data_IF_444216663617
#
_entry.id   IF_444216663617
#
_cell.length_a   1.000
_cell.length_b   1.000
_cell.length_c   1.000
_cell.angle_alpha   90.00
_cell.angle_beta   90.00
_cell.angle_gamma   90.00
#
_symmetry.space_group_name_H-M   'P 1'
#
loop_
_entity.id
_entity.type
_entity.pdbx_description
1 polymer ?
#
# COMPACT_ATOMS: atom_id res chain seq x y z
N UNK A 1 2.43 21.09 -9.75
CA UNK A 1 2.37 22.32 -8.99
C UNK A 1 2.18 21.62 -7.69
N UNK A 2 2.68 22.13 -6.34
CA UNK A 2 2.97 21.59 -4.97
C UNK A 2 1.69 22.31 -4.34
N UNK A 3 0.76 21.19 -3.70
CA UNK A 3 -0.11 22.10 -2.91
C UNK A 3 -0.52 20.78 -1.11
N UNK A 4 -0.52 21.50 -0.42
CA UNK A 4 -0.75 20.72 0.76
C UNK A 4 -2.11 19.78 0.34
N UNK A 5 -1.56 18.62 0.97
CA UNK A 5 -2.72 17.18 1.01
C UNK A 5 -3.65 17.60 2.10
N UNK A 6 -4.87 17.98 1.46
CA UNK A 6 -6.30 18.59 1.94
C UNK A 6 -7.47 17.61 1.02
N UNK A 7 -7.66 17.14 1.81
CA UNK A 7 -8.93 16.35 1.10
C UNK A 7 -10.21 16.45 1.68
N UNK A 8 -11.08 16.99 0.98
CA UNK A 8 -12.44 17.94 1.03
C UNK A 8 -13.50 16.36 1.16
N UNK A 9 -14.36 16.35 2.59
CA UNK A 9 -15.47 15.22 2.99
C UNK A 9 -16.70 16.10 2.38
N UNK A 10 -17.04 16.04 1.27
CA UNK A 10 -18.59 16.31 0.76
C UNK A 10 -19.57 16.48 1.68
N UNK A 11 -19.72 15.14 2.44
CA UNK A 11 -21.04 14.89 3.21
C UNK A 11 -22.42 14.29 2.37
N UNK A 12 -23.21 14.55 2.55
CA UNK A 12 -24.91 14.87 2.27
C UNK A 12 -25.09 13.14 1.41
N UNK A 13 -25.33 13.10 0.12
CA UNK A 13 -26.00 12.13 -0.55
C UNK A 13 -24.55 11.26 -1.19
N UNK A 14 -23.55 11.36 -1.58
CA UNK A 14 -22.71 10.81 -1.56
C UNK A 14 -21.93 10.12 -0.40
N UNK A 15 -21.99 10.72 0.54
CA UNK A 15 -21.25 9.63 1.80
C UNK A 15 -22.22 9.15 2.51
N UNK A 16 -23.65 9.55 2.27
CA UNK A 16 -24.95 8.37 2.21
C UNK A 16 -24.68 6.89 1.56
N UNK A 17 -23.97 7.05 0.31
CA UNK A 17 -24.07 6.07 -0.49
C UNK A 17 -22.61 5.37 -0.10
N UNK A 18 -21.50 6.34 -0.26
CA UNK A 18 -20.65 5.43 0.15
C UNK A 18 -20.38 4.82 1.65
N UNK A 19 -20.93 4.93 2.81
CA UNK A 19 -21.45 4.51 4.05
C UNK A 19 -22.02 3.31 3.45
N UNK A 20 -23.54 3.40 2.59
CA UNK A 20 -24.02 1.84 2.55
C UNK A 20 -23.78 0.94 2.24
N UNK A 21 -22.50 1.43 1.14
CA UNK A 21 -21.57 0.18 0.25
C UNK A 21 -20.47 -0.16 1.00
N UNK A 22 -20.19 0.88 2.16
CA UNK A 22 -18.93 0.28 2.92
C UNK A 22 -19.07 0.83 4.85
N UNK A 23 -20.28 -0.45 4.90
CA UNK A 23 -20.52 0.07 6.71
C UNK A 23 -19.56 -0.26 7.55
N UNK A 24 -19.80 -0.12 8.67
CA UNK A 24 -19.26 -0.59 9.93
C UNK A 24 -18.01 0.57 10.35
N UNK A 25 -17.65 1.74 9.73
CA UNK A 25 -16.84 2.45 9.90
C UNK A 25 -16.98 3.42 11.10
N UNK A 26 -18.23 4.11 10.88
CA UNK A 26 -18.40 4.80 11.91
C UNK A 26 -18.42 4.41 13.42
N UNK A 27 -18.79 2.64 13.74
CA UNK A 27 -18.42 2.10 14.92
C UNK A 27 -17.16 1.59 15.44
N UNK A 28 -16.04 1.95 14.96
CA UNK A 28 -14.83 1.96 15.03
C UNK A 28 -14.89 2.92 16.64
N UNK A 29 -13.73 2.32 17.26
CA UNK A 29 -13.43 3.41 18.75
C UNK A 29 -12.77 4.70 18.45
N UNK A 30 -13.49 5.27 17.67
CA UNK A 30 -13.48 6.66 17.83
C UNK A 30 -13.26 7.36 19.10
N UNK A 31 -11.90 9.14 19.02
CA UNK A 31 -12.11 9.48 20.07
C UNK A 31 -11.63 8.37 21.50
N UNK A 32 -10.99 7.35 21.39
CA UNK A 32 -10.62 6.73 22.53
C UNK A 32 -8.85 6.92 22.25
N UNK A 33 -8.59 6.76 20.90
CA UNK A 33 -6.31 7.07 21.21
C UNK A 33 -6.41 8.42 21.42
N UNK A 34 -6.07 8.73 22.39
CA UNK A 34 -5.69 9.86 22.77
C UNK A 34 -4.53 10.45 22.70
N UNK A 35 -4.07 11.60 22.25
CA UNK A 35 -2.53 12.00 22.12
C UNK A 35 -1.63 12.66 23.32
N UNK A 36 -2.59 12.93 24.08
CA UNK A 36 -1.92 13.14 25.54
C UNK A 36 -1.63 11.93 26.21
N UNK A 37 -1.51 10.65 26.02
CA UNK A 37 -1.06 9.49 26.39
C UNK A 37 0.77 8.83 25.88
N UNK A 38 0.95 9.56 25.22
CA UNK A 38 2.36 9.38 24.43
C UNK A 38 3.15 10.44 24.60
N UNK A 39 4.64 10.12 24.32
CA UNK A 39 5.54 11.31 24.05
C UNK A 39 5.18 11.84 22.83
N UNK A 40 5.51 13.72 22.95
CA UNK A 40 4.24 14.24 22.12
C UNK A 40 5.68 14.42 20.61
N UNK A 41 7.05 13.93 20.77
CA UNK A 41 7.72 13.74 19.82
C UNK A 41 7.31 12.33 18.81
N UNK A 42 6.56 11.08 19.51
CA UNK A 42 5.92 10.06 19.29
C UNK A 42 5.00 10.46 18.64
N UNK A 43 3.85 11.22 19.06
CA UNK A 43 3.07 11.72 18.10
C UNK A 43 3.42 12.14 17.18
N UNK A 44 4.08 13.38 16.80
CA UNK A 44 4.46 13.74 15.96
C UNK A 44 4.58 12.80 14.60
N UNK A 45 5.75 12.18 14.71
CA UNK A 45 5.70 11.10 14.04
C UNK A 45 4.63 10.43 13.49
N UNK A 46 3.52 9.94 14.63
CA UNK A 46 3.19 8.89 13.93
C UNK A 46 1.79 9.74 12.93
N UNK A 47 1.69 10.95 13.46
CA UNK A 47 1.02 12.15 12.27
C UNK A 47 1.53 12.17 11.40
N UNK A 48 3.07 12.32 11.17
CA UNK A 48 3.78 11.96 9.98
C UNK A 48 3.13 10.91 9.12
N UNK A 49 3.36 9.71 9.72
CA UNK A 49 3.36 8.23 9.23
C UNK A 49 1.73 7.95 8.79
N UNK A 50 0.93 8.02 9.68
CA UNK A 50 -0.58 8.06 9.09
C UNK A 50 -0.88 9.19 7.90
N UNK A 51 -0.63 10.36 8.03
CA UNK A 51 -0.56 11.30 7.00
C UNK A 51 0.17 10.71 5.60
N UNK A 52 0.97 10.13 5.72
CA UNK A 52 1.63 9.46 4.21
C UNK A 52 1.03 8.48 4.12
N UNK A 53 0.43 7.65 4.97
CA UNK A 53 -0.13 6.17 5.02
C UNK A 53 -1.65 7.20 3.75
N UNK A 54 -2.30 8.04 4.44
CA UNK A 54 -3.43 8.59 3.95
C UNK A 54 -3.26 9.14 2.21
N UNK A 55 -1.74 9.38 2.28
CA UNK A 55 -1.50 9.98 1.07
C UNK A 55 -0.90 8.60 0.18
N UNK A 56 -0.10 7.66 0.36
CA UNK A 56 -0.08 6.70 -0.40
C UNK A 56 -1.47 5.89 -0.71
N UNK A 57 -2.47 5.81 0.06
CA UNK A 57 -3.66 5.11 -0.89
C UNK A 57 -4.56 5.82 -1.33
N UNK A 58 -4.08 7.46 -1.43
CA UNK A 58 -4.74 8.40 -2.28
C UNK A 58 -4.22 7.90 -3.53
N UNK A 59 -2.82 7.82 -3.88
CA UNK A 59 -1.81 7.20 -4.75
C UNK A 59 -1.92 5.92 -5.21
N UNK A 60 -2.88 4.82 -4.26
CA UNK A 60 -2.77 4.24 -5.33
C UNK A 60 -4.27 3.46 -5.35
N UNK A 61 -5.28 4.83 -5.42
CA UNK A 61 -6.66 4.78 -5.82
C UNK A 61 -6.61 5.24 -7.47
N UNK A 62 -5.09 6.41 -7.39
CA UNK A 62 -5.19 6.83 -8.72
C UNK A 62 -4.25 5.86 -9.63
N UNK A 63 -3.56 4.84 -9.49
CA UNK A 63 -2.55 3.53 -9.48
C UNK A 63 -3.76 2.67 -10.05
N UNK A 64 -4.89 2.36 -9.11
CA UNK A 64 -5.97 1.20 -10.18
C UNK A 64 -7.29 2.03 -10.67
N UNK A 65 -6.95 3.86 -10.59
CA UNK A 65 -7.81 3.86 -11.79
C UNK A 65 -7.43 3.91 -13.43
N UNK A 66 -5.45 4.14 -13.50
CA UNK A 66 -4.96 3.91 -14.35
C UNK A 66 -4.72 2.54 -14.61
N UNK A 67 -4.94 1.19 -13.78
CA UNK A 67 -4.94 -0.11 -14.28
C UNK A 67 -6.20 -0.49 -15.09
N UNK A 68 -7.49 0.76 -14.21
CA UNK A 68 -8.78 -0.41 -14.98
C UNK A 68 -8.90 0.20 -16.30
N UNK A 69 -8.40 1.55 -16.76
CA UNK A 69 -8.30 2.08 -18.16
C UNK A 69 -7.33 1.45 -18.90
N UNK A 70 -6.30 0.91 -18.44
CA UNK A 70 -5.52 -0.14 -19.77
C UNK A 70 -5.92 -1.36 -19.39
N UNK A 71 -6.51 -1.92 -18.48
CA UNK A 71 -7.16 -3.21 -18.83
C UNK A 71 -8.52 -3.37 -19.30
N UNK A 72 -9.16 -1.92 -19.81
CA UNK A 72 -10.28 -2.11 -20.95
C UNK A 72 -9.27 -1.92 -22.14
N UNK A 73 -8.75 -0.91 -22.32
CA UNK A 73 -8.16 -1.20 -23.71
C UNK A 73 -7.54 -1.86 -23.95
N UNK A 74 -6.85 -3.00 -23.03
CA UNK A 74 -6.36 -4.42 -23.81
C UNK A 74 -7.72 -5.41 -23.70
N UNK A 75 -8.96 -4.97 -23.16
CA UNK A 75 -10.05 -5.97 -23.67
C UNK A 75 -9.54 -7.41 -22.11
N UNK A 76 -9.47 -6.91 -21.68
CA UNK A 76 -9.24 -7.70 -20.33
C UNK A 76 -10.27 -8.27 -19.66
N UNK A 77 -10.86 -9.64 -19.38
CA UNK A 77 -12.16 -10.18 -18.76
C UNK A 77 -12.99 -9.25 -17.95
N UNK A 78 -14.26 -9.30 -18.65
CA UNK A 78 -14.93 -8.77 -17.72
C UNK A 78 -15.28 -8.16 -16.29
N UNK A 79 -14.90 -9.94 -16.07
CA UNK A 79 -15.30 -9.95 -14.44
C UNK A 79 -14.09 -9.81 -13.84
N UNK A 80 -12.69 -9.71 -14.34
CA UNK A 80 -11.88 -9.55 -13.70
C UNK A 80 -11.72 -8.25 -13.99
N UNK A 81 -11.96 -7.12 -14.90
CA UNK A 81 -12.10 -5.46 -14.63
C UNK A 81 -12.79 -5.17 -13.73
N UNK A 82 -14.17 -5.85 -13.52
CA UNK A 82 -15.46 -5.77 -12.81
C UNK A 82 -14.81 -5.62 -11.09
N UNK A 83 -14.13 -7.06 -10.97
CA UNK A 83 -13.45 -7.41 -9.35
C UNK A 83 -12.51 -5.97 -9.13
N UNK A 84 -11.16 -5.15 -10.24
CA UNK A 84 -10.57 -4.62 -9.84
C UNK A 84 -11.27 -3.08 -9.96
N UNK A 85 -12.55 -2.98 -10.88
CA UNK A 85 -13.11 -1.58 -10.36
C UNK A 85 -13.81 -1.22 -8.84
N UNK A 86 -14.05 -1.97 -7.99
CA UNK A 86 -14.19 -1.97 -6.36
C UNK A 86 -12.80 -1.28 -5.69
N UNK A 87 -11.69 -1.35 -6.60
CA UNK A 87 -10.42 -1.30 -5.86
C UNK A 87 -10.22 0.37 -5.34
N UNK A 88 -10.61 1.07 -6.42
CA UNK A 88 -10.13 2.72 -6.27
C UNK A 88 -11.51 3.30 -4.85
N UNK A 89 -12.74 2.35 -4.83
CA UNK A 89 -13.20 2.85 -3.50
C UNK A 89 -12.74 2.35 -2.20
N UNK A 90 -12.52 1.19 -2.34
CA UNK A 90 -11.85 0.49 -0.85
C UNK A 90 -10.62 1.21 -0.23
N UNK A 91 -9.41 1.91 -1.55
CA UNK A 91 -8.92 2.64 -1.44
C UNK A 91 -9.05 4.33 -0.93
N UNK A 92 -10.18 4.67 -1.37
CA UNK A 92 -10.69 5.85 -0.82
C UNK A 92 -11.62 5.30 0.51
N UNK A 93 -12.05 4.33 0.98
CA UNK A 93 -12.06 4.52 2.36
C UNK A 93 -10.74 4.11 3.31
N UNK A 94 -9.59 3.79 2.76
CA UNK A 94 -8.44 3.53 3.47
C UNK A 94 -7.80 5.03 3.47
N UNK A 95 -7.78 5.54 2.13
CA UNK A 95 -7.87 7.17 2.67
C UNK A 95 -8.17 8.12 4.33
N UNK A 96 -9.51 8.01 4.01
CA UNK A 96 -10.44 8.62 5.41
C UNK A 96 -10.38 7.97 6.53
N UNK A 97 -10.17 6.16 6.83
CA UNK A 97 -9.31 5.77 7.72
C UNK A 97 -7.92 6.30 8.32
N UNK A 98 -7.46 6.53 7.30
CA UNK A 98 -5.77 7.05 7.68
C UNK A 98 -6.07 8.25 8.01
N UNK A 99 -6.52 9.18 7.67
CA UNK A 99 -7.37 10.51 7.56
C UNK A 99 -7.36 10.62 9.37
N UNK A 100 -8.42 9.82 8.82
CA UNK A 100 -8.84 9.81 10.68
C UNK A 100 -8.40 9.34 11.87
N UNK A 101 -7.22 8.66 11.78
CA UNK A 101 -6.57 8.30 12.59
C UNK A 101 -5.39 9.51 12.70
N UNK A 102 -5.05 10.12 11.78
CA UNK A 102 -4.07 11.59 12.13
C UNK A 102 -5.18 12.89 12.73
N UNK A 103 -5.91 12.56 12.08
CA UNK A 103 -6.49 13.67 13.17
C UNK A 103 -7.38 12.92 14.57
N UNK A 104 -7.04 12.09 14.99
CA UNK A 104 -7.01 11.44 16.41
C UNK A 104 -6.03 12.06 16.96
N UNK A 105 -4.95 11.86 16.63
CA UNK A 105 -3.58 12.12 17.09
C UNK A 105 -3.54 14.01 16.69
N UNK A 106 -4.36 14.55 16.43
CA UNK A 106 -3.85 16.12 16.68
C UNK A 106 -3.91 16.60 15.39
N UNK A 107 -4.26 15.80 13.87
CA UNK A 107 -4.53 16.38 12.52
C UNK A 107 -3.36 16.18 11.90
N UNK A 108 -3.73 16.45 10.33
CA UNK A 108 -1.84 15.80 9.65
C UNK A 108 -1.46 16.25 9.75
N UNK A 109 -0.61 16.02 9.25
CA UNK A 109 0.74 16.55 9.37
C UNK A 109 0.92 17.39 8.04
N UNK A 110 1.36 19.06 7.91
CA UNK A 110 1.61 19.22 6.96
C UNK A 110 2.58 18.32 5.36
N UNK A 111 2.02 17.94 4.54
CA UNK A 111 2.52 17.59 3.40
C UNK A 111 1.95 17.96 2.09
N UNK A 112 2.95 18.34 1.22
CA UNK A 112 2.81 18.90 -0.03
C UNK A 112 2.92 18.21 -1.42
N UNK A 113 2.09 17.80 -1.99
CA UNK A 113 1.81 17.44 -3.35
C UNK A 113 1.85 17.63 -4.57
N UNK A 114 2.22 16.70 -5.53
CA UNK A 114 1.86 17.18 -6.99
C UNK A 114 1.29 16.45 -7.56
N UNK A 115 -0.39 17.15 -7.70
CA UNK A 115 -1.15 16.06 -7.70
C UNK A 115 -1.24 15.75 -9.61
N UNK A 116 -0.56 16.01 -9.79
CA UNK A 116 -0.19 16.54 -11.38
C UNK A 116 0.75 14.97 -11.60
N UNK A 117 1.35 14.70 -10.95
CA UNK A 117 2.87 13.51 -10.41
C UNK A 117 2.29 12.48 -10.34
N UNK A 118 0.97 12.06 -9.96
CA UNK A 118 0.32 10.99 -9.54
C UNK A 118 0.35 10.02 -10.60
N UNK A 119 0.06 10.20 -11.19
CA UNK A 119 0.39 9.15 -12.83
C UNK A 119 1.76 8.59 -12.92
N UNK A 120 2.12 7.08 -12.87
CA UNK A 120 2.78 6.49 -12.82
C UNK A 120 3.32 6.23 -14.40
N UNK A 121 2.60 6.44 -15.55
CA UNK A 121 2.52 6.48 -17.09
C UNK A 121 3.18 5.01 -17.55
N UNK A 122 2.41 3.79 -17.68
CA UNK A 122 3.24 2.91 -18.17
C UNK A 122 3.95 3.18 -19.40
N UNK A 123 4.84 2.30 -20.20
CA UNK A 123 5.89 2.49 -21.39
C UNK A 123 4.86 2.85 -22.62
N UNK A 124 5.01 3.60 -23.93
CA UNK A 124 4.30 3.84 -24.27
C UNK A 124 4.64 2.34 -25.14
N UNK A 125 3.28 2.08 -25.95
CA UNK A 125 3.15 0.60 -26.16
C UNK A 125 1.91 -0.01 -26.82
N UNK A 126 1.40 -1.07 -26.94
CA UNK A 126 -0.04 -1.85 -27.59
C UNK A 126 -0.48 -1.90 -26.14
N UNK A 127 -1.69 -1.67 -26.23
CA UNK A 127 -3.10 -1.66 -24.88
C UNK A 127 -2.52 -2.65 -24.09
N UNK A 128 -2.23 -4.30 -24.50
CA UNK A 128 -2.10 -5.20 -24.01
C UNK A 128 -0.60 -4.93 -23.30
N UNK A 129 0.56 -4.69 -23.45
CA UNK A 129 1.49 -4.23 -22.91
C UNK A 129 2.06 -3.52 -21.76
N UNK A 130 0.84 -2.05 -21.89
CA UNK A 130 0.62 -1.08 -20.88
C UNK A 130 -0.36 -1.80 -19.67
N UNK A 131 -0.91 -3.00 -19.85
CA UNK A 131 -1.76 -3.07 -18.54
C UNK A 131 -1.29 -4.08 -18.26
N UNK A 132 -0.53 -4.88 -18.86
CA UNK A 132 0.46 -6.37 -18.35
C UNK A 132 1.49 -5.43 -17.31
N UNK A 133 2.32 -4.24 -17.44
CA UNK A 133 3.22 -3.44 -16.49
C UNK A 133 2.39 -2.88 -16.33
N UNK A 134 1.42 -2.26 -15.79
CA UNK A 134 0.71 -1.90 -14.62
C UNK A 134 0.30 -2.97 -13.94
N UNK A 135 -0.51 -4.21 -13.94
CA UNK A 135 -0.55 -5.20 -13.37
C UNK A 135 0.51 -5.54 -12.74
N UNK A 136 1.94 -5.73 -13.03
CA UNK A 136 2.95 -6.32 -12.64
C UNK A 136 3.51 -5.22 -11.10
N UNK A 137 3.22 -4.00 -12.34
CA UNK A 137 4.19 -2.76 -10.77
C UNK A 137 3.14 -2.70 -10.00
N UNK A 138 1.67 -2.67 -10.01
CA UNK A 138 0.65 -2.42 -9.07
C UNK A 138 0.29 -3.44 -8.43
N UNK A 139 -0.35 -4.50 -8.66
CA UNK A 139 -0.80 -5.37 -8.20
C UNK A 139 0.20 -6.98 -7.75
N UNK A 140 1.27 -6.79 -8.76
CA UNK A 140 2.64 -8.32 -8.77
C UNK A 140 3.89 -7.80 -7.48
N UNK A 141 3.78 -6.74 -7.56
CA UNK A 141 4.74 -6.02 -6.73
C UNK A 141 4.21 -5.27 -5.49
N UNK A 142 4.14 -3.93 -5.76
CA UNK A 142 3.29 -3.18 -4.79
C UNK A 142 2.77 -3.58 -4.14
N UNK A 143 1.33 -4.24 -4.36
CA UNK A 143 0.37 -4.83 -3.18
C UNK A 143 1.26 -6.10 -2.57
N UNK A 144 1.80 -7.14 -3.15
CA UNK A 144 2.48 -7.92 -2.79
C UNK A 144 3.40 -7.80 -1.70
N UNK A 145 4.03 -6.64 -1.82
CA UNK A 145 4.85 -6.07 -1.00
C UNK A 145 4.30 -5.35 0.22
N UNK A 146 3.30 -4.71 0.02
CA UNK A 146 2.32 -4.10 0.95
C UNK A 146 1.20 -4.93 2.18
N UNK A 147 0.67 -5.87 1.82
CA UNK A 147 -0.15 -6.21 2.45
C UNK A 147 0.57 -6.90 3.64
N UNK A 148 2.08 -8.06 3.43
CA UNK A 148 2.61 -8.55 4.69
C UNK A 148 3.01 -7.50 5.57
N UNK A 149 3.21 -6.19 5.17
CA UNK A 149 3.79 -5.28 6.14
C UNK A 149 2.42 -4.80 7.07
N UNK A 150 1.13 -4.32 6.13
CA UNK A 150 0.33 -4.31 7.31
C UNK A 150 -0.18 -5.32 7.96
N UNK A 151 -0.77 -6.56 7.49
CA UNK A 151 -0.60 -7.46 8.39
C UNK A 151 0.37 -7.56 9.70
N UNK A 152 1.75 -7.38 9.24
CA UNK A 152 2.50 -7.19 10.19
C UNK A 152 2.00 -6.44 11.71
N UNK A 153 1.94 -5.05 10.96
CA UNK A 153 1.10 -3.82 11.93
C UNK A 153 0.22 -3.95 12.77
N UNK A 154 -0.62 -5.10 11.96
CA UNK A 154 -1.84 -5.38 12.87
C UNK A 154 -1.76 -6.56 13.43
N UNK A 155 -0.74 -7.21 13.39
CA UNK A 155 -0.17 -8.51 14.62
C UNK A 155 0.45 -8.01 15.92
N UNK A 156 0.62 -6.87 15.74
CA UNK A 156 1.57 -5.96 16.97
C UNK A 156 0.38 -5.13 17.68
N UNK A 157 -0.44 -5.05 16.76
CA UNK A 157 -1.40 -3.81 17.23
C UNK A 157 -2.17 -3.75 18.44
N UNK A 158 -1.50 -2.65 19.34
CA UNK A 158 -1.96 -2.71 20.85
C UNK A 158 -3.32 -1.99 21.15
N UNK A 159 -3.52 -0.74 20.44
CA UNK A 159 -4.83 -0.05 20.75
C UNK A 159 -6.11 -0.63 19.86
N UNK A 160 -7.19 -0.34 20.36
CA UNK A 160 -8.24 -1.16 19.78
C UNK A 160 -8.62 -0.61 18.85
N UNK A 161 -8.66 1.03 18.47
CA UNK A 161 -8.48 1.70 17.26
C UNK A 161 -7.88 1.36 16.05
N UNK A 162 -6.38 1.39 16.32
CA UNK A 162 -5.75 1.48 14.96
C UNK A 162 -5.63 0.03 14.85
N UNK A 163 -6.15 -0.85 15.81
CA UNK A 163 -6.23 -2.57 15.18
C UNK A 163 -7.28 -2.44 14.50
N UNK A 164 -8.98 -1.49 14.76
CA UNK A 164 -9.52 -2.48 13.67
C UNK A 164 -9.84 -1.36 12.69
N UNK A 165 -8.64 -0.06 11.82
CA UNK A 165 -8.12 0.09 11.06
C UNK A 165 -7.91 -0.52 10.58
N UNK A 166 -6.79 -0.92 10.90
CA UNK A 166 -5.37 -2.15 10.09
C UNK A 166 -6.30 -3.51 9.66
N UNK A 167 -7.32 -3.93 10.93
CA UNK A 167 -8.27 -5.10 10.11
C UNK A 167 -8.99 -5.16 9.20
N UNK A 168 -9.50 -3.57 9.24
CA UNK A 168 -10.30 -3.06 8.02
C UNK A 168 -9.18 -3.41 6.47
N UNK A 169 -8.48 -2.86 6.59
CA UNK A 169 -7.32 -2.58 5.59
C UNK A 169 -7.13 -4.01 4.97
N UNK A 170 -6.10 -4.47 6.08
CA UNK A 170 -5.88 -5.66 5.48
C UNK A 170 -6.97 -6.46 5.15
N UNK A 171 -7.98 -6.59 5.70
CA UNK A 171 -8.90 -7.52 4.72
C UNK A 171 -9.66 -7.22 3.19
N UNK A 172 -9.42 -5.71 3.08
CA UNK A 172 -9.68 -5.34 1.61
C UNK A 172 -8.50 -5.63 0.89
N UNK A 173 -7.11 -5.54 1.43
CA UNK A 173 -6.27 -5.63 0.36
C UNK A 173 -5.75 -6.72 -0.11
N UNK A 174 -6.65 -7.73 0.42
CA UNK A 174 -6.58 -9.71 0.06
C UNK A 174 -6.73 -9.56 -1.74
N UNK A 175 -7.73 -9.11 -1.97
CA UNK A 175 -8.07 -9.03 -3.40
C UNK A 175 -7.34 -8.00 -4.04
N UNK A 176 -6.43 -7.26 -3.85
CA UNK A 176 -5.94 -6.19 -4.35
C UNK A 176 -4.73 -7.00 -5.11
N UNK A 177 -3.95 -7.57 -4.46
CA UNK A 177 -2.76 -8.61 -4.53
C UNK A 177 -2.82 -9.64 -5.48
N UNK A 178 -4.46 -10.27 -5.23
CA UNK A 178 -4.57 -11.16 -5.97
C UNK A 178 -5.15 -11.45 -7.44
N UNK A 179 -5.71 -9.52 -7.54
CA UNK A 179 -5.88 -9.57 -9.24
C UNK A 179 -5.07 -9.84 -9.86
N UNK A 180 -3.77 -9.33 -9.61
CA UNK A 180 -2.84 -9.90 -10.57
C UNK A 180 -1.87 -11.22 -10.80
N UNK A 181 -2.21 -11.74 -10.01
CA UNK A 181 -1.83 -13.52 -10.54
C UNK A 181 -2.98 -13.54 -11.44
N UNK A 182 -4.34 -13.03 -11.06
CA UNK A 182 -5.68 -13.80 -11.92
C UNK A 182 -5.49 -13.46 -13.44
N UNK A 183 -4.94 -11.93 -13.11
CA UNK A 183 -4.71 -11.49 -14.80
C UNK A 183 -3.43 -12.34 -15.40
N UNK A 184 -2.29 -12.38 -14.63
CA UNK A 184 -0.84 -13.10 -15.53
C UNK A 184 -1.88 -14.27 -15.82
N UNK A 185 -2.70 -15.15 -14.91
CA UNK A 185 -3.17 -16.78 -15.42
C UNK A 185 -3.83 -16.35 -17.56
N UNK A 186 -4.53 -15.25 -17.02
CA UNK A 186 -5.38 -15.33 -18.53
C UNK A 186 -4.03 -14.29 -19.61
N UNK A 187 -3.08 -13.91 -19.13
CA UNK A 187 -2.30 -13.20 -19.84
C UNK A 187 -1.26 -13.83 -20.66
N UNK A 188 -0.36 -15.19 -19.32
CA UNK A 188 0.76 -15.67 -19.79
C UNK A 188 0.37 -16.27 -21.28
N UNK A 189 -0.56 -16.84 -21.80
CA UNK A 189 -0.06 -17.32 -23.12
C UNK A 189 0.59 -16.78 -24.77
N UNK A 190 0.29 -15.08 -24.10
CA UNK A 190 0.39 -14.11 -24.63
C UNK A 190 1.78 -13.70 -24.98
N UNK A 191 2.50 -14.14 -23.63
CA UNK A 191 4.03 -13.65 -23.53
C UNK A 191 4.92 -13.96 -24.02
N UNK A 192 5.85 -13.28 -25.27
CA UNK A 192 6.89 -13.95 -25.56
C UNK A 192 8.36 -13.37 -24.57
N UNK A 193 9.79 -14.05 -25.25
CA UNK A 193 9.96 -14.11 -24.18
C UNK A 193 10.89 -12.69 -23.78
N UNK A 194 10.80 -11.47 -25.00
CA UNK A 194 10.67 -10.28 -24.86
C UNK A 194 9.71 -9.71 -23.68
N UNK A 195 8.75 -9.72 -23.89
CA UNK A 195 7.41 -8.97 -23.13
C UNK A 195 8.20 -9.53 -21.48
N UNK A 196 8.20 -10.89 -21.33
CA UNK A 196 8.65 -11.99 -20.26
C UNK A 196 9.91 -11.00 -19.28
N UNK A 197 11.01 -10.82 -20.26
CA UNK A 197 12.12 -9.86 -19.81
C UNK A 197 11.96 -8.35 -19.72
N UNK A 198 11.02 -7.90 -20.24
CA UNK A 198 10.86 -6.30 -19.92
C UNK A 198 9.43 -6.50 -18.70
N UNK A 199 8.62 -7.01 -18.35
CA UNK A 199 8.10 -7.20 -16.98
C UNK A 199 9.15 -7.33 -15.81
N UNK A 200 9.64 -8.31 -16.31
CA UNK A 200 10.86 -8.23 -14.98
C UNK A 200 11.49 -7.19 -14.85
N UNK A 201 12.19 -6.59 -15.60
CA UNK A 201 12.86 -5.18 -15.65
C UNK A 201 11.71 -4.14 -14.82
N UNK A 202 10.36 -4.24 -14.99
CA UNK A 202 9.09 -3.60 -14.58
C UNK A 202 9.35 -3.59 -13.16
N UNK A 203 9.17 -5.39 -12.58
CA UNK A 203 9.22 -5.69 -11.05
C UNK A 203 10.68 -5.02 -10.45
N UNK A 204 11.54 -5.38 -11.21
CA UNK A 204 13.07 -5.33 -10.61
C UNK A 204 13.22 -3.53 -9.96
N UNK A 205 12.36 -2.87 -10.78
CA UNK A 205 12.66 -1.37 -10.97
C UNK A 205 11.50 -0.75 -10.24
N UNK A 206 10.46 -1.46 -9.54
CA UNK A 206 9.70 -1.30 -8.96
C UNK A 206 9.67 -1.89 -7.14
N UNK A 207 10.36 -2.68 -7.46
CA UNK A 207 11.35 -3.17 -5.86
C UNK A 207 12.74 -2.22 -5.70
N UNK A 208 13.03 -1.92 -6.29
CA UNK A 208 14.07 -1.13 -6.14
C UNK A 208 13.76 0.34 -5.39
N UNK A 209 12.52 0.88 -6.19
CA UNK A 209 11.74 2.21 -5.92
C UNK A 209 11.09 1.86 -4.29
N UNK A 210 10.14 1.02 -4.00
CA UNK A 210 10.36 0.56 -3.08
C UNK A 210 11.21 0.09 -1.60
N UNK A 211 12.52 -0.11 -2.32
CA UNK A 211 13.65 -0.62 -1.07
C UNK A 211 13.88 0.69 -0.30
N UNK A 212 14.10 1.79 -0.26
CA UNK A 212 13.48 3.10 1.07
C UNK A 212 12.73 2.84 2.26
N UNK A 213 11.19 1.91 1.70
CA UNK A 213 10.23 1.54 3.07
C UNK A 213 11.44 1.02 3.84
N UNK A 214 12.25 -0.23 4.01
CA UNK A 214 12.65 -0.79 4.74
C UNK A 214 14.65 -0.40 5.19
N UNK A 215 14.72 0.28 3.71
CA UNK A 215 16.76 0.56 3.97
C UNK A 215 16.61 1.75 5.47
N UNK A 216 15.67 2.64 5.00
CA UNK A 216 15.65 4.07 6.34
C UNK A 216 15.11 3.82 7.57
N UNK A 217 14.90 2.16 7.78
CA UNK A 217 14.14 1.95 9.17
C UNK A 217 15.55 1.48 9.60
N UNK A 218 15.71 2.48 10.77
CA UNK A 218 17.37 2.04 11.39
C UNK A 218 17.21 1.54 13.00
N UNK A 219 15.77 2.22 13.39
CA UNK A 219 15.32 2.09 14.78
C UNK A 219 15.34 0.72 15.57
N UNK A 220 15.94 0.44 16.33
CA UNK A 220 15.89 -1.34 17.01
C UNK A 220 15.52 -0.92 18.37
N UNK A 221 15.08 -2.61 19.08
CA UNK A 221 14.42 -2.35 20.53
C UNK A 221 15.22 -3.34 21.34
N UNK A 222 15.39 -3.00 22.31
CA UNK A 222 16.00 -3.61 23.51
C UNK A 222 15.27 -3.16 24.82
N UNK A 223 14.98 -4.16 25.97
CA UNK A 223 14.17 -3.89 26.64
C UNK A 223 13.05 -3.30 26.68
N UNK A 224 12.43 -3.33 25.52
CA UNK A 224 10.92 -2.75 25.21
C UNK A 224 11.15 -1.12 24.72
N UNK A 225 12.40 -0.93 25.16
CA UNK A 225 12.60 0.39 24.05
C UNK A 225 12.81 0.77 23.21
N UNK A 226 12.40 1.99 22.17
CA UNK A 226 13.28 2.04 20.53
C UNK A 226 14.44 2.74 21.39
N UNK A 227 15.51 2.36 20.06
CA UNK A 227 16.46 3.34 20.17
C UNK A 227 16.28 4.68 20.36
N UNK A 228 15.41 5.52 20.12
CA UNK A 228 15.09 7.09 20.31
C UNK A 228 14.36 7.10 22.02
N UNK A 229 14.21 5.89 22.79
CA UNK A 229 13.49 6.09 24.18
C UNK A 229 12.09 6.20 24.23
N UNK A 230 11.73 5.50 23.28
CA UNK A 230 10.53 5.15 23.55
C UNK A 230 9.93 4.22 23.72
N UNK A 231 8.68 3.83 24.10
CA UNK A 231 7.87 2.48 24.20
C UNK A 231 8.24 1.73 23.33
N UNK A 232 8.18 0.57 23.05
CA UNK A 232 7.38 -0.11 22.08
C UNK A 232 6.06 -0.44 21.78
N UNK A 233 5.57 -0.59 23.14
CA UNK A 233 4.53 -0.46 23.30
C UNK A 233 3.34 0.62 23.31
N UNK A 234 3.99 1.83 22.71
CA UNK A 234 3.17 3.13 22.14
C UNK A 234 3.31 2.47 20.87
N UNK A 235 4.61 2.46 20.36
CA UNK A 235 4.65 2.55 19.06
C UNK A 235 3.43 1.21 18.38
N UNK A 236 3.53 0.26 19.02
CA UNK A 236 2.37 -0.95 18.66
C UNK A 236 1.00 -0.41 19.37
N UNK A 237 0.89 0.74 20.06
CA UNK A 237 -0.36 1.49 20.25
C UNK A 237 -1.00 1.93 19.02
N UNK A 238 0.27 3.20 18.29
CA UNK A 238 0.05 4.17 17.67
C UNK A 238 -0.28 3.25 16.21
N UNK A 239 -0.16 1.98 16.08
CA UNK A 239 -0.55 1.41 14.93
C UNK A 239 0.88 0.78 14.10
N UNK A 240 1.86 0.84 14.45
CA UNK A 240 3.36 0.06 13.58
C UNK A 240 3.74 -0.60 14.51
N UNK A 241 4.66 -1.45 13.98
CA UNK A 241 5.25 -2.58 14.39
C UNK A 241 6.43 -1.54 14.21
N UNK A 242 7.89 -2.51 14.91
CA UNK A 242 8.83 -2.48 15.09
C UNK A 242 9.80 -2.41 13.45
N UNK A 243 10.79 -1.23 13.60
CA UNK A 243 11.44 -1.06 12.43
C UNK A 243 12.15 -2.22 11.96
N UNK A 244 13.24 -2.95 12.72
CA UNK A 244 13.90 -4.83 12.40
C UNK A 244 13.07 -5.36 11.76
N UNK A 245 11.79 -5.43 12.46
CA UNK A 245 10.87 -6.36 12.37
C UNK A 245 10.09 -6.83 10.58
N UNK A 246 10.22 -5.03 10.43
CA UNK A 246 9.39 -4.35 9.39
C UNK A 246 10.38 -5.06 8.06
N UNK A 247 12.11 -4.39 8.30
CA UNK A 247 12.75 -5.14 7.61
C UNK A 247 12.98 -6.24 7.35
N UNK A 248 13.31 -7.23 8.27
CA UNK A 248 13.32 -8.66 8.22
C UNK A 248 11.91 -9.18 7.09
N UNK A 249 10.95 -8.69 7.50
CA UNK A 249 9.30 -8.63 7.09
C UNK A 249 9.37 -8.40 5.62
N UNK A 250 9.81 -7.20 5.48
CA UNK A 250 9.97 -6.59 3.83
C UNK A 250 11.00 -7.29 2.94
N UNK A 251 12.28 -7.81 3.64
CA UNK A 251 13.20 -8.34 2.54
C UNK A 251 12.40 -10.13 2.04
N UNK A 252 11.63 -10.77 3.30
CA UNK A 252 11.04 -11.85 3.08
C UNK A 252 9.97 -11.62 1.94
N UNK A 253 9.02 -10.95 2.10
CA UNK A 253 7.94 -10.78 1.12
C UNK A 253 8.82 -10.31 -0.28
N UNK A 254 9.80 -10.05 -1.25
CA UNK A 254 10.25 -9.71 -2.02
C UNK A 254 10.66 -10.94 -2.59
N UNK A 255 11.45 -11.88 -1.76
CA UNK A 255 11.16 -13.55 -2.06
C UNK A 255 9.90 -14.23 -2.43
N UNK A 256 9.06 -14.15 -1.59
CA UNK A 256 8.30 -15.75 -1.41
C UNK A 256 7.14 -14.65 -2.12
N UNK A 257 6.88 -13.43 -2.00
CA UNK A 257 5.64 -12.72 -2.34
C UNK A 257 5.41 -12.30 -3.73
N UNK A 258 6.97 -11.87 -4.55
CA UNK A 258 6.99 -11.21 -5.75
C UNK A 258 7.98 -12.08 -6.68
N UNK A 259 9.03 -12.49 -5.93
CA UNK A 259 10.11 -13.38 -6.74
C UNK A 259 9.80 -14.85 -7.05
N UNK A 260 9.97 -14.78 -6.15
CA UNK A 260 8.99 -16.78 -6.38
C UNK A 260 7.49 -16.85 -7.64
N UNK A 261 6.52 -15.90 -6.96
CA UNK A 261 5.41 -16.26 -7.99
C UNK A 261 5.33 -15.63 -9.63
N UNK A 262 6.28 -14.38 -9.74
CA UNK A 262 6.45 -14.15 -10.76
C UNK A 262 7.44 -15.34 -11.49
N UNK A 263 8.31 -16.03 -10.76
CA UNK A 263 8.87 -16.97 -12.33
C UNK A 263 8.14 -18.33 -12.32
N UNK A 264 7.10 -18.27 -11.93
CA UNK A 264 5.96 -19.25 -12.07
C UNK A 264 5.37 -18.16 -13.66
N UNK A 265 5.33 -17.83 -13.96
CA UNK A 265 5.30 -16.99 -15.37
C UNK A 265 6.38 -16.92 -16.07
N UNK A 266 7.90 -17.29 -16.07
CA UNK A 266 9.14 -17.06 -16.63
C UNK A 266 9.28 -15.22 -16.31
N UNK A 267 8.45 -14.76 -15.53
CA UNK A 267 9.21 -13.40 -15.65
C UNK A 267 10.81 -13.52 -14.54
N UNK A 268 11.63 -13.78 -14.87
CA UNK A 268 12.84 -14.12 -14.10
C UNK A 268 13.61 -12.83 -13.71
N UNK A 269 14.11 -12.84 -12.40
CA UNK A 269 14.39 -11.35 -12.17
C UNK A 269 15.83 -11.58 -11.60
N UNK A 270 16.32 -10.42 -11.92
CA UNK A 270 18.46 -10.88 -11.39
C UNK A 270 18.01 -10.70 -9.93
N UNK A 271 18.84 -12.16 -10.05
CA UNK A 271 19.06 -12.80 -8.39
C UNK A 271 20.39 -11.69 -7.95
N UNK A 272 21.42 -11.80 -8.70
CA UNK A 272 22.57 -10.66 -8.31
C UNK A 272 22.15 -9.36 -7.80
N UNK A 273 21.25 -9.00 -8.84
CA UNK A 273 20.59 -7.64 -8.03
C UNK A 273 19.63 -7.31 -6.92
N UNK A 274 18.85 -8.18 -6.77
CA UNK A 274 17.93 -8.82 -5.63
C UNK A 274 19.24 -9.02 -4.45
N UNK A 275 19.96 -9.94 -4.55
CA UNK A 275 20.43 -10.19 -3.26
C UNK A 275 21.36 -9.13 -2.71
N UNK A 276 22.02 -8.12 -3.46
CA UNK A 276 22.92 -6.60 -3.33
C UNK A 276 21.68 -5.85 -2.47
N UNK A 277 20.29 -5.69 -2.82
CA UNK A 277 19.72 -4.90 -2.96
C UNK A 277 18.75 -5.41 -1.24
N UNK A 278 18.69 -6.63 -1.13
CA UNK A 278 18.25 -7.09 0.13
C UNK A 278 19.00 -7.74 1.49
N UNK A 279 20.52 -7.72 1.16
CA UNK A 279 21.40 -7.34 2.09
C UNK A 279 21.24 -6.52 3.03
#
# INVERSE_FOLDING_TARGET
MKEPFELEWLGGVAAKYFRRIRPGVDEFPWGTLRSADYPPALVDRARISWTEAAYNEYTTAYAFAELLAAMLEAKAPVDLVAMAGDFVADEMLHVELTSRLAMELGGGSPHQIDFGGLSQKPTPGPAFARASELVVRICCVAEAFSLPMLAGCLKTAGHPLTRAVLERIVADEAPHGRVGWLYLDWAADRFDAEERARLARVAEKTIVDLSPHWKRLTSRVSDGLTTEGFLLKHVNELGWMEASAYGERARRAVREEIEEPLARYGIELDKAMLDALLA
#
